data_IF_364661626337
#
_entry.id   IF_364661626337
#
_cell.length_a   1.000
_cell.length_b   1.000
_cell.length_c   1.000
_cell.angle_alpha   90.00
_cell.angle_beta   90.00
_cell.angle_gamma   90.00
#
_symmetry.space_group_name_H-M   'P 1'
#
loop_
_entity.id
_entity.type
_entity.pdbx_description
1 polymer ?
#
# COMPACT_ATOMS: atom_id res chain seq x y z
N UNK A 1 38.36 64.96 -33.91
CA UNK A 1 36.74 63.68 -33.38
C UNK A 1 36.56 62.82 -34.21
N UNK A 2 36.72 61.95 -33.32
CA UNK A 2 36.55 60.36 -33.81
C UNK A 2 35.32 59.64 -32.82
N UNK A 3 34.16 59.31 -33.39
CA UNK A 3 33.23 58.80 -32.84
C UNK A 3 33.52 57.08 -32.92
N UNK A 4 33.58 56.52 -31.81
CA UNK A 4 33.84 55.33 -31.24
C UNK A 4 32.57 54.47 -31.16
N UNK A 5 31.77 54.04 -32.02
CA UNK A 5 30.29 53.60 -32.18
C UNK A 5 30.67 51.72 -31.39
N UNK A 6 30.28 52.08 -30.06
CA UNK A 6 30.47 50.36 -29.77
C UNK A 6 29.14 49.61 -29.94
N UNK A 7 29.42 48.50 -30.69
CA UNK A 7 28.36 47.77 -30.74
C UNK A 7 28.08 46.64 -29.14
N UNK A 8 27.41 46.99 -28.53
CA UNK A 8 26.70 45.90 -27.48
C UNK A 8 26.33 44.76 -28.15
N UNK A 9 26.74 43.50 -28.51
CA UNK A 9 25.97 42.35 -28.38
C UNK A 9 25.45 41.85 -27.42
N UNK A 10 24.01 42.14 -27.37
CA UNK A 10 23.17 41.10 -26.42
C UNK A 10 23.11 40.04 -26.88
N UNK A 11 23.97 38.74 -26.56
CA UNK A 11 23.66 37.26 -26.37
C UNK A 11 22.68 37.18 -25.27
N UNK A 12 21.45 37.22 -26.12
CA UNK A 12 20.68 36.08 -25.39
C UNK A 12 20.61 34.40 -25.66
N UNK A 13 21.26 34.51 -24.22
CA UNK A 13 21.39 33.29 -24.07
C UNK A 13 19.28 32.25 -23.25
N UNK A 14 19.02 32.08 -24.60
CA UNK A 14 17.93 30.89 -24.70
C UNK A 14 18.81 29.66 -23.83
N UNK A 15 18.68 29.64 -22.38
CA UNK A 15 18.96 28.44 -21.59
C UNK A 15 17.56 27.69 -21.77
N UNK A 16 17.53 26.60 -22.93
CA UNK A 16 16.70 25.24 -22.87
C UNK A 16 16.96 24.50 -21.68
N UNK A 17 16.08 25.31 -20.37
CA UNK A 17 15.86 24.34 -18.87
C UNK A 17 15.22 23.56 -19.15
N UNK A 18 16.12 22.10 -19.23
CA UNK A 18 15.76 20.56 -18.95
C UNK A 18 14.22 21.16 -18.36
N UNK A 19 13.48 20.75 -19.06
CA UNK A 19 11.80 20.90 -17.88
C UNK A 19 11.67 19.82 -17.21
N UNK A 20 12.03 19.71 -16.34
CA UNK A 20 12.41 18.77 -14.99
C UNK A 20 10.35 18.50 -15.28
N UNK A 21 10.06 17.00 -15.46
CA UNK A 21 8.78 16.63 -15.02
C UNK A 21 8.07 17.41 -13.59
N UNK A 22 6.86 17.77 -13.29
CA UNK A 22 6.67 17.27 -11.65
C UNK A 22 6.27 16.61 -11.16
N UNK A 23 5.92 16.08 -9.47
CA UNK A 23 5.91 15.13 -9.01
C UNK A 23 4.68 14.87 -9.71
N UNK A 24 4.48 13.04 -9.28
CA UNK A 24 2.80 13.08 -9.64
C UNK A 24 1.93 13.28 -8.42
N UNK A 25 0.88 13.36 -9.00
CA UNK A 25 -0.60 13.64 -7.79
C UNK A 25 -1.37 12.38 -7.66
N UNK A 26 -2.37 13.04 -6.97
CA UNK A 26 -3.60 11.51 -6.62
C UNK A 26 -2.96 10.74 -4.93
N UNK A 27 -3.92 10.29 -4.58
CA UNK A 27 -3.92 9.97 -2.98
C UNK A 27 -3.50 8.26 -3.14
N UNK A 28 -3.14 7.36 -2.10
CA UNK A 28 -2.81 6.03 -2.20
C UNK A 28 -3.89 5.72 -2.72
N UNK A 29 -3.77 4.23 -3.89
CA UNK A 29 -4.82 3.58 -4.15
C UNK A 29 -6.17 4.35 -4.84
N UNK A 30 -5.19 5.26 -5.85
CA UNK A 30 -6.58 6.22 -6.78
C UNK A 30 -5.82 5.87 -8.26
N UNK A 31 -6.86 5.55 -8.98
CA UNK A 31 -6.95 5.31 -10.29
C UNK A 31 -7.96 6.53 -10.96
N UNK A 32 -7.40 7.06 -12.31
CA UNK A 32 -8.28 7.42 -13.30
C UNK A 32 -8.46 6.76 -14.42
N UNK A 33 -9.78 6.58 -14.70
CA UNK A 33 -9.88 6.39 -16.01
C UNK A 33 -10.53 7.39 -17.17
N UNK A 34 -9.81 7.28 -18.22
CA UNK A 34 -9.42 8.71 -19.27
C UNK A 34 -10.81 7.26 -20.36
N UNK A 35 -11.93 7.71 -20.51
CA UNK A 35 -12.68 7.25 -21.64
C UNK A 35 -13.99 7.92 -21.73
N UNK A 36 -14.35 7.73 -22.88
CA UNK A 36 -15.66 8.69 -23.11
C UNK A 36 -17.22 8.11 -22.77
N UNK A 37 -18.10 8.85 -22.12
CA UNK A 37 -18.66 9.09 -21.30
C UNK A 37 -19.78 7.35 -21.64
N UNK A 38 -20.27 7.68 -23.43
CA UNK A 38 -21.12 6.52 -23.25
C UNK A 38 -20.25 5.18 -23.55
N UNK A 39 -19.14 4.77 -23.78
CA UNK A 39 -18.56 3.57 -23.43
C UNK A 39 -18.28 3.51 -22.00
N UNK A 40 -17.75 4.42 -20.96
CA UNK A 40 -17.68 3.91 -19.62
C UNK A 40 -18.98 3.46 -18.85
N UNK A 41 -20.61 4.23 -19.45
CA UNK A 41 -21.38 3.80 -18.58
C UNK A 41 -21.87 2.55 -19.24
N UNK A 42 -21.96 2.01 -20.46
CA UNK A 42 -22.52 1.01 -21.14
C UNK A 42 -21.52 -0.09 -20.90
N UNK A 43 -19.84 0.01 -21.11
CA UNK A 43 -19.17 -1.24 -21.06
C UNK A 43 -18.00 -1.30 -19.93
N UNK A 44 -17.65 -0.40 -19.78
CA UNK A 44 -16.46 -0.44 -18.99
C UNK A 44 -16.51 0.19 -17.62
N UNK A 45 -17.63 1.12 -17.02
CA UNK A 45 -17.78 1.03 -15.78
C UNK A 45 -17.82 -0.40 -14.85
N UNK A 46 -18.72 -1.06 -14.87
CA UNK A 46 -19.15 -2.21 -14.49
C UNK A 46 -17.43 -3.06 -14.19
N UNK A 47 -17.00 -3.35 -14.82
CA UNK A 47 -15.61 -3.84 -15.54
C UNK A 47 -14.53 -2.86 -14.15
N UNK A 48 -14.70 -2.18 -14.59
CA UNK A 48 -13.44 -1.38 -13.59
C UNK A 48 -14.13 -1.47 -12.13
N UNK A 49 -15.12 -1.38 -12.16
CA UNK A 49 -15.56 -1.41 -10.53
C UNK A 49 -15.26 -2.82 -9.90
N UNK A 50 -15.91 -3.65 -10.34
CA UNK A 50 -15.67 -5.26 -10.08
C UNK A 50 -13.87 -5.49 -10.35
N UNK A 51 -13.14 -4.91 -11.45
CA UNK A 51 -11.83 -4.86 -11.05
C UNK A 51 -11.13 -4.39 -9.74
N UNK A 52 -10.93 -2.83 -9.94
CA UNK A 52 -10.47 -1.69 -8.91
C UNK A 52 -10.97 -1.30 -7.35
N UNK A 53 -12.26 -1.22 -7.78
CA UNK A 53 -13.81 -1.71 -6.89
C UNK A 53 -13.43 -2.51 -5.73
N UNK A 54 -13.03 -3.41 -5.67
CA UNK A 54 -13.32 -4.48 -5.10
C UNK A 54 -12.68 -4.63 -3.64
N UNK A 55 -13.46 -4.30 -2.47
CA UNK A 55 -13.23 -4.75 -0.81
C UNK A 55 -11.85 -5.15 -1.09
N UNK A 56 -10.79 -4.45 0.00
CA UNK A 56 -9.91 -4.91 0.84
C UNK A 56 -10.49 -5.99 1.75
N UNK A 57 -9.84 -6.99 0.91
CA UNK A 57 -9.96 -8.33 1.97
C UNK A 57 -9.41 -8.24 3.54
N UNK A 58 -10.37 -8.71 4.70
CA UNK A 58 -10.11 -8.43 6.10
C UNK A 58 -10.38 -7.21 6.43
N UNK A 59 -11.29 -6.36 6.26
CA UNK A 59 -12.33 -5.12 6.72
C UNK A 59 -13.29 -5.95 7.24
N UNK A 60 -13.83 -4.94 8.45
CA UNK A 60 -15.48 -4.96 7.99
C UNK A 60 -16.18 -4.04 7.66
N UNK A 61 -15.22 -3.40 7.29
CA UNK A 61 -16.14 -1.89 6.43
C UNK A 61 -15.62 -2.39 4.56
N UNK A 62 -16.36 -2.09 3.75
CA UNK A 62 -16.27 -2.03 2.84
C UNK A 62 -15.32 -0.41 2.09
N UNK A 63 -13.95 -0.88 2.27
CA UNK A 63 -12.97 0.16 1.28
C UNK A 63 -12.61 -1.08 -0.11
N UNK A 64 -12.78 0.05 -1.23
CA UNK A 64 -12.46 -0.90 -2.28
C UNK A 64 -10.76 -0.65 -2.07
N UNK A 65 -10.55 -1.36 -2.89
CA UNK A 65 -8.70 -1.60 -3.03
C UNK A 65 -8.32 -0.53 -3.59
N UNK A 66 -9.19 0.12 -4.96
CA UNK A 66 -8.32 1.58 -5.55
C UNK A 66 -10.04 2.41 -5.31
N UNK A 67 -9.49 3.83 -5.38
CA UNK A 67 -10.70 4.63 -5.51
C UNK A 67 -10.82 4.97 -7.48
N UNK A 68 -12.23 4.74 -8.15
CA UNK A 68 -11.68 4.54 -9.24
C UNK A 68 -12.41 6.25 -9.32
N UNK A 69 -11.96 6.84 -10.28
CA UNK A 69 -12.38 8.15 -10.99
C UNK A 69 -12.32 7.88 -12.39
N UNK A 70 -13.50 8.57 -13.29
CA UNK A 70 -13.64 8.28 -14.38
C UNK A 70 -14.03 9.88 -15.12
N UNK A 71 -13.03 10.05 -16.20
CA UNK A 71 -12.84 11.44 -16.73
C UNK A 71 -13.05 10.94 -18.31
N UNK A 72 -13.87 12.04 -18.83
CA UNK A 72 -13.99 12.28 -20.15
C UNK A 72 -12.62 12.53 -21.34
N UNK A 73 -12.01 12.37 -22.44
CA UNK A 73 -10.97 12.33 -23.10
C UNK A 73 -11.01 14.28 -23.10
N UNK A 74 -11.98 14.58 -23.68
CA UNK A 74 -12.08 16.20 -23.26
C UNK A 74 -11.03 16.92 -22.05
N UNK A 75 -12.28 16.50 -21.08
CA UNK A 75 -11.52 17.07 -19.70
C UNK A 75 -10.57 16.19 -19.13
N UNK A 76 -9.53 15.41 -20.08
CA UNK A 76 -8.08 15.03 -19.22
C UNK A 76 -7.12 15.98 -19.89
N UNK A 77 -7.20 16.73 -18.94
CA UNK A 77 -6.58 18.08 -19.10
C UNK A 77 -5.67 18.68 -17.80
N UNK A 78 -4.30 19.23 -17.65
CA UNK A 78 -3.85 20.12 -16.57
C UNK A 78 -3.42 19.39 -15.29
N UNK A 79 -3.69 19.25 -14.50
CA UNK A 79 -3.79 18.50 -13.03
C UNK A 79 -3.81 16.96 -13.51
N UNK A 80 -5.34 16.40 -14.31
CA UNK A 80 -5.27 15.65 -13.82
C UNK A 80 -4.26 14.10 -14.78
N UNK A 81 -3.41 15.27 -15.83
CA UNK A 81 -2.49 14.57 -16.62
C UNK A 81 -1.00 14.14 -15.11
N UNK A 82 -1.47 14.66 -13.98
CA UNK A 82 0.14 14.39 -13.75
C UNK A 82 -0.24 13.90 -12.42
N UNK A 83 -1.66 12.59 -12.49
CA UNK A 83 -1.83 12.09 -11.75
C UNK A 83 -1.02 10.53 -11.96
N UNK A 84 -1.10 9.73 -10.81
CA UNK A 84 -0.07 8.57 -10.34
C UNK A 84 -0.23 7.50 -11.52
N UNK A 85 -1.67 6.91 -11.49
CA UNK A 85 -2.46 5.87 -11.88
C UNK A 85 -3.23 6.58 -12.60
N UNK A 86 -2.63 5.76 -14.28
CA UNK A 86 -3.62 6.72 -15.33
C UNK A 86 -4.06 5.90 -15.86
N UNK A 87 -5.42 4.79 -16.24
CA UNK A 87 -5.76 4.19 -17.58
C UNK A 87 -6.36 4.70 -18.70
N UNK A 88 -6.26 4.66 -19.63
CA UNK A 88 -7.19 5.38 -21.19
C UNK A 88 -7.37 4.30 -21.70
N UNK A 89 -8.37 4.26 -21.71
CA UNK A 89 -9.30 3.48 -22.96
C UNK A 89 -10.26 3.74 -23.92
N UNK A 90 -9.60 3.48 -25.12
CA UNK A 90 -10.11 3.86 -26.29
C UNK A 90 -10.38 2.79 -27.73
N UNK A 91 -11.28 3.00 -28.42
CA UNK A 91 -11.09 2.41 -29.51
C UNK A 91 -9.84 2.50 -30.61
N UNK A 92 -9.64 1.26 -31.51
CA UNK A 92 -8.71 1.82 -32.30
C UNK A 92 -7.08 2.59 -31.67
N UNK A 93 -7.05 2.36 -30.99
CA UNK A 93 -5.67 3.25 -30.05
C UNK A 93 -4.82 1.55 -29.75
N UNK A 94 -3.66 1.38 -30.49
CA UNK A 94 -2.91 -0.07 -29.80
C UNK A 94 -2.52 0.24 -28.72
N UNK A 95 -2.67 -0.56 -27.43
CA UNK A 95 -2.40 -1.07 -25.93
C UNK A 95 -0.69 -0.65 -25.69
N UNK A 96 -0.33 -0.08 -24.86
CA UNK A 96 0.52 0.79 -24.55
C UNK A 96 0.97 1.27 -22.93
N UNK A 97 2.15 0.93 -22.56
CA UNK A 97 2.46 1.85 -21.23
C UNK A 97 3.33 2.69 -20.93
N UNK A 98 3.47 4.16 -20.30
CA UNK A 98 4.51 4.95 -20.47
C UNK A 98 4.43 5.08 -19.01
N UNK A 99 5.79 4.87 -18.59
CA UNK A 99 6.34 5.57 -17.19
C UNK A 99 6.20 6.99 -17.42
N UNK A 100 6.03 8.10 -16.49
CA UNK A 100 6.90 9.49 -16.66
C UNK A 100 6.09 10.15 -17.54
N UNK A 101 5.02 9.91 -17.82
CA UNK A 101 4.39 10.63 -19.62
C UNK A 101 4.09 12.00 -19.20
N UNK A 102 3.75 12.53 -18.07
CA UNK A 102 3.37 14.27 -17.37
C UNK A 102 3.94 14.36 -16.18
N UNK A 103 4.09 13.71 -15.74
CA UNK A 103 4.57 13.70 -14.05
C UNK A 103 5.60 12.35 -13.66
N UNK A 104 6.68 12.75 -13.02
CA UNK A 104 7.50 11.86 -11.82
C UNK A 104 6.73 11.09 -11.08
N UNK A 105 7.20 9.69 -11.28
CA UNK A 105 6.63 8.31 -10.54
C UNK A 105 5.05 7.66 -11.37
N UNK A 106 4.63 8.36 -12.17
CA UNK A 106 3.35 8.52 -13.03
C UNK A 106 3.55 6.95 -13.98
N UNK A 107 2.53 6.63 -13.75
CA UNK A 107 2.34 5.06 -15.42
C UNK A 107 1.01 5.24 -15.52
N UNK A 108 1.08 5.60 -17.09
CA UNK A 108 0.00 6.00 -18.12
C UNK A 108 0.12 4.35 -18.73
N UNK A 109 -1.43 4.25 -18.67
CA UNK A 109 -1.64 2.33 -19.39
C UNK A 109 -2.71 2.95 -20.23
N UNK A 110 -2.34 3.09 -21.58
CA UNK A 110 -3.50 3.02 -22.53
C UNK A 110 -3.93 1.60 -23.26
N UNK A 111 -4.98 1.29 -23.48
CA UNK A 111 -5.95 -0.03 -23.30
C UNK A 111 -6.87 0.42 -24.84
N UNK A 112 -6.58 -0.75 -25.83
CA UNK A 112 -7.51 -0.91 -26.69
C UNK A 112 -8.75 -1.66 -26.67
N UNK A 113 -9.56 -0.87 -26.59
CA UNK A 113 -11.13 -1.53 -26.66
C UNK A 113 -11.77 -2.29 -27.25
N UNK A 114 -11.48 -3.87 -27.50
CA UNK A 114 -11.90 -4.68 -28.42
C UNK A 114 -13.55 -4.98 -28.39
N UNK A 115 -14.68 -4.69 -27.82
CA UNK A 115 -15.90 -4.81 -27.49
C UNK A 115 -15.98 -6.21 -27.02
N UNK A 116 -15.23 -6.67 -25.80
CA UNK A 116 -14.49 -8.02 -25.38
C UNK A 116 -14.79 -7.55 -23.42
N UNK A 117 -15.72 -8.20 -22.73
CA UNK A 117 -15.29 -7.99 -21.46
C UNK A 117 -14.56 -8.72 -20.82
N UNK A 118 -14.31 -10.13 -21.82
CA UNK A 118 -13.39 -10.79 -20.65
C UNK A 118 -11.93 -10.62 -21.15
N UNK A 119 -11.72 -10.06 -22.29
CA UNK A 119 -10.75 -9.44 -22.35
C UNK A 119 -10.09 -7.95 -21.65
N UNK A 120 -11.33 -7.11 -21.60
CA UNK A 120 -10.79 -6.07 -20.32
C UNK A 120 -10.68 -5.98 -19.09
N UNK A 121 -11.61 -7.70 -18.59
CA UNK A 121 -11.31 -7.76 -17.46
C UNK A 121 -9.61 -8.35 -17.14
N UNK A 122 -9.34 -8.83 -18.07
CA UNK A 122 -8.09 -9.77 -18.00
C UNK A 122 -7.21 -8.42 -18.20
N UNK A 123 -7.45 -7.52 -18.90
CA UNK A 123 -6.21 -6.48 -18.61
C UNK A 123 -6.05 -5.56 -17.90
N UNK A 124 -7.43 -5.29 -17.53
CA UNK A 124 -8.07 -4.58 -16.24
C UNK A 124 -7.26 -5.16 -14.44
N UNK A 125 -7.18 -6.33 -14.81
CA UNK A 125 -6.73 -7.12 -14.10
C UNK A 125 -4.94 -7.05 -13.21
N UNK A 126 -4.35 -7.24 -14.92
CA UNK A 126 -3.09 -6.91 -14.82
C UNK A 126 -2.69 -5.55 -14.71
N UNK A 127 -3.35 -4.48 -14.92
CA UNK A 127 -3.27 -3.04 -14.76
C UNK A 127 -3.16 -3.01 -13.15
N UNK A 128 -4.02 -3.30 -12.51
CA UNK A 128 -4.36 -3.32 -11.07
C UNK A 128 -2.77 -4.00 -10.40
N UNK A 129 -2.26 -5.33 -10.92
CA UNK A 129 -1.68 -5.76 -10.22
C UNK A 129 -0.35 -4.81 -10.56
N UNK A 130 -0.35 -4.45 -11.44
CA UNK A 130 1.26 -3.85 -11.86
C UNK A 130 0.70 -2.03 -10.75
N UNK A 131 -0.13 -1.42 -10.69
CA UNK A 131 -0.09 -0.46 -9.90
C UNK A 131 -0.13 -0.67 -8.30
N UNK A 132 -0.68 -2.12 -7.77
CA UNK A 132 -0.15 -2.17 -6.41
C UNK A 132 0.91 -2.50 -6.50
N UNK A 133 1.60 -3.06 -6.88
CA UNK A 133 2.86 -3.26 -7.40
C UNK A 133 3.95 -2.24 -6.72
N UNK A 134 3.54 -1.47 -7.75
CA UNK A 134 4.70 0.18 -8.10
C UNK A 134 4.08 0.80 -6.90
N UNK A 135 2.85 0.72 -6.23
CA UNK A 135 2.62 1.77 -4.63
C UNK A 135 3.42 0.80 -3.62
N UNK A 136 3.39 -0.38 -3.83
CA UNK A 136 4.26 -0.82 -2.70
C UNK A 136 5.36 -0.57 -2.84
N UNK A 137 5.88 -0.44 -3.62
CA UNK A 137 7.29 -0.39 -3.88
C UNK A 137 7.70 1.03 -3.74
N UNK A 138 6.91 1.85 -4.34
CA UNK A 138 7.07 3.38 -3.66
C UNK A 138 6.95 3.66 -2.58
N UNK A 139 6.30 3.18 -1.79
CA UNK A 139 5.69 3.77 -0.10
C UNK A 139 7.18 2.49 0.29
N UNK A 140 7.39 1.56 0.09
CA UNK A 140 8.58 0.74 0.45
C UNK A 140 10.17 1.97 0.58
N UNK A 141 10.35 2.53 -0.71
CA UNK A 141 11.46 3.22 -0.90
C UNK A 141 11.52 4.56 0.10
N UNK A 142 9.64 5.17 0.19
CA UNK A 142 9.73 6.36 1.21
C UNK A 142 10.00 6.15 2.24
N UNK A 143 9.33 4.63 2.74
CA UNK A 143 10.10 4.66 4.16
C UNK A 143 11.24 4.00 4.75
N UNK A 144 11.51 3.52 3.56
CA UNK A 144 13.24 3.12 3.51
C UNK A 144 14.37 3.91 4.26
N UNK A 145 13.97 5.44 3.45
CA UNK A 145 14.96 6.74 3.53
C UNK A 145 14.92 7.05 5.12
N UNK A 146 14.22 6.84 6.21
CA UNK A 146 14.07 7.27 7.27
C UNK A 146 13.89 6.50 8.47
N UNK A 147 13.82 4.93 8.04
CA UNK A 147 13.95 4.19 8.58
C UNK A 147 14.58 3.47 9.26
N UNK A 148 14.81 2.65 11.20
CA UNK A 148 15.46 2.32 11.50
C UNK A 148 16.67 1.30 11.34
N UNK A 149 17.58 1.67 10.60
CA UNK A 149 18.41 1.19 10.12
C UNK A 149 19.23 -0.53 11.18
N UNK A 150 19.66 0.17 12.46
CA UNK A 150 19.78 -0.75 13.16
C UNK A 150 18.91 -1.67 13.64
N UNK A 151 18.18 -1.50 13.94
CA UNK A 151 17.09 -2.66 14.42
C UNK A 151 16.16 -3.23 13.08
N UNK A 152 16.29 -2.97 11.88
CA UNK A 152 16.51 -3.77 10.51
C UNK A 152 17.53 -4.76 10.38
N UNK A 153 18.94 -4.32 11.05
CA UNK A 153 19.82 -5.28 10.55
C UNK A 153 19.74 -6.26 11.58
N UNK A 154 19.50 -5.81 12.78
CA UNK A 154 19.25 -6.85 14.10
C UNK A 154 17.95 -7.88 13.43
N UNK A 155 16.66 -7.59 13.26
CA UNK A 155 15.84 -8.46 12.90
C UNK A 155 16.35 -9.50 11.61
N UNK A 156 17.40 -8.83 11.10
CA UNK A 156 17.67 -9.18 9.38
C UNK A 156 18.47 -10.54 9.89
N UNK A 157 19.45 -10.38 11.12
CA UNK A 157 20.46 -11.72 11.89
C UNK A 157 19.81 -12.29 12.69
N UNK A 158 18.35 -11.82 13.42
CA UNK A 158 18.30 -12.78 14.25
C UNK A 158 17.18 -13.63 13.35
N UNK A 159 16.12 -13.53 12.36
CA UNK A 159 15.09 -13.83 11.75
C UNK A 159 15.26 -14.30 10.51
N UNK A 160 16.71 -13.88 9.90
CA UNK A 160 16.79 -13.94 8.29
C UNK A 160 15.56 -13.69 7.37
N UNK A 161 15.11 -11.93 8.15
CA UNK A 161 13.91 -11.56 7.13
C UNK A 161 14.51 -10.13 6.52
N UNK A 162 13.55 -9.56 5.64
CA UNK A 162 13.55 -7.95 5.66
C UNK A 162 12.40 -7.37 5.94
N UNK A 163 12.63 -6.56 6.94
CA UNK A 163 11.60 -5.53 7.52
C UNK A 163 11.84 -4.25 7.29
N UNK A 164 10.43 -3.81 7.09
CA UNK A 164 11.48 -1.97 7.70
C UNK A 164 11.13 -1.64 9.03
N UNK A 165 11.24 -0.85 9.68
CA UNK A 165 10.64 -0.30 10.96
C UNK A 165 10.66 1.33 10.57
N UNK A 166 9.70 1.68 10.77
CA UNK A 166 9.64 3.50 10.79
C UNK A 166 9.79 4.44 11.28
N UNK A 167 10.96 5.36 11.43
CA UNK A 167 11.43 6.20 12.25
C UNK A 167 10.38 6.30 13.36
N UNK A 168 9.27 6.31 13.70
CA UNK A 168 8.76 6.94 14.45
C UNK A 168 8.01 6.00 15.44
N UNK A 169 8.64 4.64 15.08
CA UNK A 169 8.15 3.72 16.19
C UNK A 169 9.04 3.32 17.26
N UNK A 170 8.52 3.62 18.52
CA UNK A 170 9.15 3.26 19.61
C UNK A 170 9.64 1.74 19.52
N UNK A 171 10.58 1.15 19.95
CA UNK A 171 10.95 -0.19 20.42
C UNK A 171 10.66 -0.30 21.63
N UNK A 172 9.37 -1.26 21.92
CA UNK A 172 9.55 -1.75 23.53
C UNK A 172 10.10 -3.53 23.52
N UNK A 173 10.05 -4.18 22.53
CA UNK A 173 10.83 -5.33 23.36
C UNK A 173 11.81 -5.84 21.66
N UNK A 174 13.23 -6.41 22.07
CA UNK A 174 14.04 -6.53 21.22
C UNK A 174 15.07 -7.70 21.96
N UNK A 175 14.09 -8.83 21.17
CA UNK A 175 15.07 -10.72 21.68
C UNK A 175 14.93 -11.61 21.18
N UNK A 176 15.86 -12.57 20.84
CA UNK A 176 16.16 -13.70 20.23
C UNK A 176 14.94 -14.31 19.94
N UNK A 177 13.48 -14.21 20.43
CA UNK A 177 12.05 -14.83 20.45
C UNK A 177 11.55 -14.18 20.01
N UNK A 178 11.43 -12.75 20.44
CA UNK A 178 10.71 -11.56 19.78
C UNK A 178 11.34 -10.07 19.55
N UNK A 179 10.89 -9.63 18.27
CA UNK A 179 11.04 -8.20 18.64
C UNK A 179 9.46 -7.86 18.54
N UNK A 180 9.53 -6.01 18.93
CA UNK A 180 8.20 -5.43 19.47
C UNK A 180 8.15 -3.88 19.27
N UNK A 181 7.82 -3.58 18.52
CA UNK A 181 7.87 -1.36 18.08
C UNK A 181 5.88 -1.49 17.64
N UNK A 182 5.93 -0.13 18.56
CA UNK A 182 4.71 0.47 18.60
C UNK A 182 4.98 1.86 18.23
N UNK A 183 3.94 2.28 17.60
CA UNK A 183 3.94 3.91 17.27
C UNK A 183 2.50 3.84 18.24
N UNK A 184 2.44 5.00 19.43
CA UNK A 184 1.33 5.19 19.98
C UNK A 184 1.39 6.81 20.30
N UNK A 185 1.18 7.91 19.41
CA UNK A 185 1.05 9.23 19.63
C UNK A 185 0.40 10.18 20.59
N UNK A 186 0.44 11.03 21.49
CA UNK A 186 -0.14 11.31 22.52
C UNK A 186 -1.64 12.30 21.73
N UNK A 187 -1.18 12.68 20.75
CA UNK A 187 -1.82 13.77 19.80
C UNK A 187 -3.16 13.23 18.86
N UNK A 188 -3.15 11.58 18.65
CA UNK A 188 -3.79 11.17 17.95
C UNK A 188 -4.25 9.59 18.61
N UNK A 189 -5.94 9.64 17.90
CA UNK A 189 -6.32 7.81 18.65
C UNK A 189 -5.90 6.86 17.09
N UNK A 190 -4.25 6.94 16.90
CA UNK A 190 -3.72 5.98 16.03
C UNK A 190 -2.78 5.26 16.85
N UNK A 191 -2.92 3.98 17.01
CA UNK A 191 -2.10 2.68 17.45
C UNK A 191 -1.54 1.89 16.71
N UNK A 192 -0.64 1.85 16.36
CA UNK A 192 0.37 0.62 15.34
C UNK A 192 1.14 0.16 16.50
N UNK A 193 1.24 -1.76 16.23
CA UNK A 193 2.38 -2.11 16.62
C UNK A 193 2.51 -3.17 15.19
N UNK A 194 3.99 -3.12 15.40
CA UNK A 194 4.60 -4.11 14.55
C UNK A 194 5.29 -5.22 15.71
N UNK A 195 5.38 -6.26 15.40
CA UNK A 195 5.90 -7.63 15.62
C UNK A 195 6.70 -8.93 14.86
N UNK A 196 7.54 -9.35 15.10
CA UNK A 196 8.46 -10.32 14.48
C UNK A 196 8.70 -11.13 15.50
N UNK A 197 8.17 -12.64 15.12
CA UNK A 197 8.98 -13.81 15.82
C UNK A 197 8.71 -15.24 15.02
N UNK A 198 9.41 -16.06 15.46
CA UNK A 198 9.67 -17.34 15.25
C UNK A 198 9.23 -18.37 15.98
N UNK A 199 8.81 -19.68 15.20
CA UNK A 199 8.54 -20.86 16.13
C UNK A 199 8.65 -22.21 15.33
N UNK A 200 8.64 -23.23 15.66
CA UNK A 200 9.37 -23.84 15.28
C UNK A 200 7.56 -25.08 14.84
N UNK A 201 7.18 -25.11 13.98
CA UNK A 201 5.72 -25.38 13.84
C UNK A 201 5.10 -26.87 14.39
N UNK A 202 4.46 -27.34 14.89
CA UNK A 202 4.39 -28.64 15.41
C UNK A 202 2.51 -29.39 14.73
N UNK A 203 2.00 -28.69 14.40
CA UNK A 203 0.56 -28.85 14.04
C UNK A 203 0.67 -29.09 12.55
N UNK A 204 -0.57 -30.03 12.38
CA UNK A 204 -0.97 -30.62 10.77
C UNK A 204 -1.45 -29.35 10.17
N UNK A 205 -1.67 -28.50 11.12
CA UNK A 205 -2.61 -27.18 9.98
C UNK A 205 -2.09 -25.97 10.99
N UNK A 206 -0.59 -25.72 9.68
CA UNK A 206 0.71 -24.90 10.21
C UNK A 206 -0.78 -22.94 10.23
N UNK A 207 -1.73 -22.98 9.33
CA UNK A 207 -2.33 -22.24 9.38
C UNK A 207 -3.24 -21.23 10.77
N UNK A 208 -3.98 -22.82 11.04
CA UNK A 208 -3.89 -22.14 12.54
C UNK A 208 -3.29 -22.39 13.51
N UNK A 209 -2.24 -22.95 13.12
CA UNK A 209 -0.77 -22.84 14.60
C UNK A 209 -0.05 -21.30 14.74
N UNK A 210 -0.32 -20.83 13.44
CA UNK A 210 0.29 -18.97 13.28
C UNK A 210 -0.56 -18.29 14.02
N UNK A 211 -2.17 -17.92 14.03
CA UNK A 211 -3.12 -17.69 14.25
C UNK A 211 -3.42 -17.59 15.73
N UNK A 212 -3.00 -18.93 16.48
CA UNK A 212 -2.80 -19.19 17.38
C UNK A 212 -1.91 -18.53 18.18
N UNK A 213 -0.56 -18.86 17.52
CA UNK A 213 0.94 -18.65 18.33
C UNK A 213 0.99 -16.63 18.21
N UNK A 214 0.15 -16.01 17.29
CA UNK A 214 -0.32 -14.40 17.63
C UNK A 214 -1.50 -14.14 18.22
N UNK A 215 -2.13 -14.80 18.29
CA UNK A 215 -2.99 -14.73 19.62
C UNK A 215 -2.63 -14.61 20.72
N UNK A 216 -1.37 -15.80 21.10
CA UNK A 216 -0.97 -15.83 22.36
C UNK A 216 -0.19 -14.70 23.11
N UNK A 217 0.74 -14.25 21.63
CA UNK A 217 1.71 -13.06 21.49
C UNK A 217 0.49 -11.58 22.33
N UNK A 218 -0.80 -11.89 21.34
CA UNK A 218 -1.32 -10.76 21.66
C UNK A 218 -1.70 -10.64 23.17
N UNK A 219 -2.56 -11.48 23.46
CA UNK A 219 -2.72 -11.60 24.78
C UNK A 219 -1.92 -11.51 26.23
N UNK A 220 -0.56 -11.53 25.52
CA UNK A 220 0.95 -11.33 26.52
C UNK A 220 1.11 -10.10 26.71
N UNK A 221 1.21 -9.31 25.52
CA UNK A 221 1.91 -8.41 25.33
C UNK A 221 0.80 -6.77 25.26
N UNK A 222 -0.20 -7.04 24.82
CA UNK A 222 -1.02 -6.16 24.46
C UNK A 222 -2.60 -5.95 25.49
N UNK A 223 -1.89 -5.38 26.80
CA UNK A 223 -3.00 -5.75 27.37
C UNK A 223 -4.16 -4.38 27.59
N UNK A 224 -5.22 -4.71 27.88
CA UNK A 224 -6.10 -2.92 28.03
C UNK A 224 -6.05 -3.11 29.26
N UNK A 225 -6.65 -1.61 29.39
CA UNK A 225 -6.43 -0.93 30.90
C UNK A 225 -6.83 -1.49 32.21
N UNK A 226 -8.01 -2.64 31.94
CA UNK A 226 -8.80 -3.25 33.08
C UNK A 226 -8.31 -4.59 33.13
N UNK A 227 -8.07 -4.72 34.59
CA UNK A 227 -7.97 -6.30 34.58
C UNK A 227 -8.21 -7.61 33.66
N UNK A 228 -7.92 -8.31 33.29
CA UNK A 228 -8.41 -9.57 32.09
C UNK A 228 -8.17 -8.88 30.81
N UNK A 229 -8.05 -7.89 30.50
CA UNK A 229 -8.82 -7.47 29.14
C UNK A 229 -7.41 -7.24 28.50
N UNK A 230 -7.18 -7.53 26.89
CA UNK A 230 -6.26 -7.98 26.27
C UNK A 230 -6.59 -8.06 24.64
N UNK A 231 -5.33 -8.05 23.81
CA UNK A 231 -5.75 -7.72 22.44
C UNK A 231 -6.18 -9.28 22.08
N UNK A 232 -6.65 -10.03 20.84
CA UNK A 232 -7.12 -11.27 20.65
C UNK A 232 -7.65 -11.15 19.68
N UNK A 233 -7.33 -11.93 18.35
CA UNK A 233 -8.19 -12.40 17.12
C UNK A 233 -9.14 -11.99 17.06
N UNK A 234 -10.36 -11.65 16.24
CA UNK A 234 -11.55 -11.63 16.40
C UNK A 234 -12.20 -12.92 15.85
N UNK A 235 -13.12 -12.95 16.54
CA UNK A 235 -13.64 -15.19 16.91
C UNK A 235 -14.80 -14.81 15.27
N UNK A 236 -15.33 -13.62 15.61
CA UNK A 236 -16.79 -13.48 14.19
C UNK A 236 -16.16 -13.66 13.23
N UNK A 237 -14.80 -13.27 12.34
CA UNK A 237 -14.70 -13.31 11.14
C UNK A 237 -12.98 -13.63 10.76
N UNK A 238 -13.26 -14.68 10.29
CA UNK A 238 -12.13 -16.12 10.24
C UNK A 238 -10.77 -15.05 9.70
N UNK A 239 -10.32 -14.86 9.30
CA UNK A 239 -8.90 -14.37 8.71
C UNK A 239 -8.68 -14.60 7.73
N UNK A 240 -8.37 -13.78 6.43
CA UNK A 240 -8.34 -14.16 5.07
C UNK A 240 -7.12 -14.79 4.60
N UNK A 241 -6.76 -15.95 4.17
CA UNK A 241 -5.10 -16.55 3.79
C UNK A 241 -5.23 -16.34 2.17
N UNK A 242 -4.02 -15.55 1.88
CA UNK A 242 -3.56 -15.69 0.43
C UNK A 242 -2.02 -15.35 0.89
N UNK A 243 -1.14 -16.20 -0.12
CA UNK A 243 -0.19 -16.08 -0.24
C UNK A 243 1.03 -15.66 1.31
N UNK A 244 0.95 -16.98 1.78
CA UNK A 244 1.58 -16.67 2.93
C UNK A 244 1.15 -15.37 3.94
N UNK A 245 -0.36 -14.62 3.74
CA UNK A 245 -0.39 -13.44 4.12
C UNK A 245 -1.49 -13.76 4.68
N UNK A 246 -2.25 -13.29 6.10
CA UNK A 246 -3.15 -13.47 6.70
C UNK A 246 -3.61 -11.85 6.60
N UNK A 247 -5.13 -11.50 6.77
CA UNK A 247 -5.63 -10.39 6.87
C UNK A 247 -6.80 -10.54 7.64
N UNK A 248 -7.15 -9.91 8.47
CA UNK A 248 -8.12 -10.16 9.58
C UNK A 248 -8.14 -8.62 10.77
N UNK A 249 -9.03 -8.95 11.87
CA UNK A 249 -9.44 -8.45 12.74
C UNK A 249 -9.05 -8.80 13.82
N UNK A 250 -8.35 -7.78 14.67
CA UNK A 250 -8.45 -8.44 16.19
C UNK A 250 -9.44 -6.97 17.13
N UNK A 251 -9.47 -7.73 18.35
CA UNK A 251 -10.40 -6.88 19.25
C UNK A 251 -9.60 -6.58 20.58
N UNK A 252 -10.13 -6.01 21.62
CA UNK A 252 -9.96 -5.90 22.77
C UNK A 252 -10.72 -6.64 23.94
N UNK A 253 -10.50 -8.24 24.32
CA UNK A 253 -11.32 -8.82 24.95
C UNK A 253 -12.23 -8.02 26.22
N UNK A 254 -13.24 -7.73 26.19
CA UNK A 254 -14.03 -7.33 27.41
C UNK A 254 -13.85 -5.76 27.13
N UNK A 255 -13.48 -5.29 26.02
CA UNK A 255 -13.43 -3.59 25.71
C UNK A 255 -14.10 -3.49 24.32
N UNK A 256 -13.75 -1.97 23.95
CA UNK A 256 -14.41 -1.85 22.62
C UNK A 256 -13.32 -1.38 21.64
N UNK A 257 -12.31 -1.90 21.84
CA UNK A 257 -10.92 -1.24 21.16
C UNK A 257 -10.64 -2.25 19.84
N UNK A 258 -10.76 -2.15 18.63
CA UNK A 258 -10.63 -3.35 17.85
C UNK A 258 -10.22 -2.66 16.27
N UNK A 259 -9.58 -3.61 15.41
CA UNK A 259 -9.25 -3.16 14.20
C UNK A 259 -8.60 -3.96 13.15
N UNK A 260 -7.97 -3.72 12.03
CA UNK A 260 -7.10 -4.59 11.34
C UNK A 260 -5.86 -5.22 11.48
N UNK A 261 -5.84 -6.13 11.30
CA UNK A 261 -4.10 -6.66 10.86
C UNK A 261 -3.75 -7.34 9.82
N UNK A 262 -2.41 -7.44 9.32
CA UNK A 262 -1.76 -8.22 8.36
C UNK A 262 -0.48 -8.93 8.90
N UNK A 263 -0.79 -10.31 9.02
CA UNK A 263 0.43 -11.24 8.97
C UNK A 263 0.77 -11.70 7.65
N UNK A 264 2.52 -12.13 7.98
CA UNK A 264 3.02 -12.10 6.88
C UNK A 264 4.03 -13.18 7.36
N UNK A 265 3.96 -14.91 6.21
CA UNK A 265 4.85 -15.55 7.07
C UNK A 265 5.97 -16.43 6.16
N UNK A 266 6.86 -16.77 6.97
CA UNK A 266 8.53 -16.62 5.78
C UNK A 266 9.04 -18.28 6.67
N UNK A 267 9.18 -19.10 5.89
CA UNK A 267 9.87 -19.81 6.04
C UNK A 267 10.94 -20.28 6.24
N UNK A 268 12.02 -20.36 7.11
CA UNK A 268 13.34 -20.19 7.27
C UNK A 268 13.71 -21.41 8.05
N UNK A 269 14.89 -22.07 7.34
CA UNK A 269 14.88 -23.95 7.56
C UNK A 269 13.59 -24.39 8.26
N UNK A 270 13.76 -24.62 9.52
CA UNK A 270 12.82 -25.60 10.82
C UNK A 270 12.86 -25.01 11.17
N UNK A 271 11.80 -23.42 10.80
CA UNK A 271 11.29 -22.33 11.71
C UNK A 271 10.70 -21.45 10.61
N UNK A 272 9.06 -21.24 11.39
CA UNK A 272 8.00 -20.06 10.93
C UNK A 272 8.67 -18.79 11.67
N UNK A 273 8.78 -17.90 10.37
CA UNK A 273 8.89 -16.09 10.79
C UNK A 273 7.89 -15.85 10.67
N UNK A 274 7.01 -14.87 11.86
CA UNK A 274 5.51 -14.28 11.48
C UNK A 274 6.27 -12.53 11.70
N UNK A 275 5.94 -11.95 10.77
CA UNK A 275 6.42 -10.96 10.91
C UNK A 275 4.38 -9.86 11.14
N UNK A 276 3.97 -9.09 11.95
CA UNK A 276 2.67 -9.01 12.27
C UNK A 276 2.55 -7.02 12.44
N UNK A 277 1.66 -6.66 11.53
CA UNK A 277 1.41 -5.06 11.98
C UNK A 277 -0.42 -5.23 11.98
N UNK A 278 -0.70 -4.64 13.50
CA UNK A 278 -1.98 -4.35 13.59
C UNK A 278 -2.18 -2.84 14.09
N UNK A 279 -3.17 -2.18 13.95
CA UNK A 279 -3.91 -1.00 14.09
C UNK A 279 -4.85 -0.60 14.37
N UNK A 280 -4.99 0.16 15.64
CA UNK A 280 -6.12 1.00 16.08
C UNK A 280 -6.17 2.56 15.52
N UNK A 281 -7.47 2.79 14.74
CA UNK A 281 -7.21 4.05 14.45
C UNK A 281 -8.85 4.27 13.84
N UNK A 282 -9.76 4.90 14.58
CA UNK A 282 -11.42 4.26 14.70
C UNK A 282 -11.67 5.48 13.23
N UNK A 283 -11.12 6.54 13.56
CA UNK A 283 -11.75 7.53 13.00
C UNK A 283 -11.13 7.99 11.15
N UNK A 284 -10.29 6.87 11.07
CA UNK A 284 -9.71 6.72 9.48
C UNK A 284 -9.96 5.32 8.90
N UNK A 285 -9.98 5.67 7.15
CA UNK A 285 -9.45 4.66 6.57
C UNK A 285 -8.63 3.82 6.77
N UNK A 286 -8.63 2.56 6.69
CA UNK A 286 -7.78 1.46 6.63
C UNK A 286 -7.09 1.63 5.59
N UNK A 287 -6.98 0.98 4.62
CA UNK A 287 -6.43 1.17 3.32
C UNK A 287 -5.16 1.66 3.58
N UNK A 288 -4.59 2.81 3.80
CA UNK A 288 -3.76 3.64 3.82
C UNK A 288 -2.54 2.78 4.88
N UNK A 289 -2.81 2.21 5.87
CA UNK A 289 -2.67 1.23 6.67
C UNK A 289 -2.15 -0.11 6.12
N UNK A 290 -3.28 -0.68 5.81
CA UNK A 290 -2.78 -1.86 5.13
C UNK A 290 -1.62 -1.82 4.15
N UNK A 291 -1.87 -1.07 3.19
CA UNK A 291 -0.77 -0.97 2.31
C UNK A 291 0.32 -0.59 2.54
N UNK A 292 0.86 0.36 4.10
CA UNK A 292 1.83 0.24 4.66
C UNK A 292 2.62 -0.73 5.39
N UNK A 293 1.61 -1.81 6.17
CA UNK A 293 2.51 -3.00 6.50
C UNK A 293 2.71 -3.69 5.03
N UNK A 294 1.80 -3.81 3.94
CA UNK A 294 2.39 -5.04 2.84
C UNK A 294 3.57 -4.14 2.56
N UNK A 295 4.10 -2.81 2.59
CA UNK A 295 5.08 -2.33 2.07
C UNK A 295 6.54 -2.88 3.38
N UNK A 296 5.96 -2.81 4.55
CA UNK A 296 7.00 -2.71 5.48
C UNK A 296 7.23 -4.35 6.13
N UNK A 297 6.05 -5.47 6.18
CA UNK A 297 6.18 -6.53 6.25
C UNK A 297 6.59 -7.46 5.34
#
# INVERSE_FOLDING_TARGET
>A
MRYLIAYLFVLSACSDGIKTLPSSTGILSEVIFVVEDMLWENQVKDVAFRTFGVPILGLTQDESSFRVIQVNHSEFKSILKTHKNIVIISKNVPTSNQQNKWANGQLVVQLEFKDDDNELIKDLNKVKAIFEFREIKILRNSISKSSQKTQEKLIKEQFNIETLIPSEYTIIKDTVALFWATYNPEKQEEIKHLFVFSFEPKAINLQQEVLQKTDSIFAKYLLGAKHGQHVKIEDMFSPVYSENTYRGLWKLNGGFMGGPFLIKTYFIDKKVVVTVGLIFAPNNRKRKYIKTFEAIL
#
